data_IF_720735860740
#
_entry.id   IF_720735860740
#
_cell.length_a   1.000
_cell.length_b   1.000
_cell.length_c   1.000
_cell.angle_alpha   90.00
_cell.angle_beta   90.00
_cell.angle_gamma   90.00
#
_symmetry.space_group_name_H-M   'P 1'
#
loop_
_entity.id
_entity.type
_entity.pdbx_description
1 polymer ?
#
# COMPACT_ATOMS: atom_id res chain seq x y z
N UNK A 1 6.81 -17.85 -23.20
CA UNK A 1 5.99 -16.19 -22.99
C UNK A 1 7.29 -15.19 -23.49
N UNK A 2 6.88 -14.30 -24.17
CA UNK A 2 7.68 -13.09 -24.53
C UNK A 2 7.32 -11.89 -23.62
N UNK A 3 8.28 -10.81 -23.81
CA UNK A 3 7.54 -9.99 -22.54
C UNK A 3 6.56 -8.69 -22.89
N UNK A 4 5.95 -9.20 -23.92
CA UNK A 4 4.75 -8.57 -23.64
C UNK A 4 3.43 -9.67 -23.37
N UNK A 5 3.47 -10.98 -23.74
CA UNK A 5 2.85 -11.51 -23.22
C UNK A 5 3.02 -11.86 -21.49
N UNK A 6 3.65 -11.77 -21.05
CA UNK A 6 4.01 -11.62 -19.73
C UNK A 6 3.70 -10.57 -18.68
N UNK A 7 3.63 -8.99 -19.76
CA UNK A 7 2.98 -8.28 -18.98
C UNK A 7 1.72 -8.11 -19.80
N UNK A 8 0.68 -8.91 -20.46
CA UNK A 8 -0.14 -9.02 -20.64
C UNK A 8 -1.16 -9.61 -19.41
N UNK A 9 -0.12 -10.70 -19.29
CA UNK A 9 -0.76 -11.83 -17.85
C UNK A 9 -0.92 -10.81 -16.50
N UNK A 10 0.20 -10.35 -16.31
CA UNK A 10 -0.01 -10.02 -14.72
C UNK A 10 -0.58 -8.67 -15.08
N UNK A 11 -1.54 -8.19 -16.01
CA UNK A 11 -2.74 -6.87 -15.66
C UNK A 11 -3.86 -7.36 -16.03
N UNK A 12 -4.14 -8.68 -16.37
CA UNK A 12 -5.47 -9.18 -16.84
C UNK A 12 -5.65 -10.31 -15.95
N UNK A 13 -4.56 -11.00 -15.69
CA UNK A 13 -5.41 -12.11 -14.73
C UNK A 13 -6.00 -11.83 -13.81
N UNK A 14 -7.07 -12.22 -12.64
CA UNK A 14 -7.70 -11.90 -11.92
C UNK A 14 -6.98 -12.18 -11.13
N UNK A 15 -6.41 -13.44 -10.91
CA UNK A 15 -5.63 -13.90 -9.36
C UNK A 15 -4.35 -12.67 -9.48
N UNK A 16 -4.02 -12.10 -9.74
CA UNK A 16 -3.45 -10.94 -9.40
C UNK A 16 -3.98 -9.46 -8.14
N UNK A 17 -5.25 -9.35 -8.33
CA UNK A 17 -6.45 -8.51 -7.95
C UNK A 17 -6.53 -9.10 -6.81
N UNK A 18 -7.86 -8.33 -6.19
CA UNK A 18 -8.75 -8.48 -4.71
C UNK A 18 -10.00 -8.64 -4.92
N UNK A 19 -10.42 -9.48 -4.72
CA UNK A 19 -12.27 -9.53 -4.66
C UNK A 19 -12.65 -8.18 -4.05
N UNK A 20 -12.07 -7.42 -3.03
CA UNK A 20 -12.60 -6.53 -2.22
C UNK A 20 -12.20 -5.53 -2.00
N UNK A 21 -12.89 -4.25 -1.03
CA UNK A 21 -12.34 -3.33 -0.57
C UNK A 21 -10.98 -3.38 0.81
N UNK A 22 -11.63 -4.60 1.98
CA UNK A 22 -11.62 -5.35 2.72
C UNK A 22 -10.07 -6.04 2.52
N UNK A 23 -10.43 -7.26 2.14
CA UNK A 23 -9.00 -7.81 1.57
C UNK A 23 -8.05 -6.68 1.15
N UNK A 24 -7.70 -6.22 0.03
CA UNK A 24 -6.85 -4.93 -0.54
C UNK A 24 -6.55 -4.21 0.56
N UNK A 25 -7.50 -3.45 1.99
CA UNK A 25 -6.42 -2.97 2.61
C UNK A 25 -5.99 -3.77 3.70
N UNK A 26 -6.45 -4.90 4.26
CA UNK A 26 -5.69 -6.15 5.06
C UNK A 26 -4.43 -6.47 4.41
N UNK A 27 -4.52 -6.58 3.43
CA UNK A 27 -3.12 -6.88 1.86
C UNK A 27 -1.66 -5.39 2.52
N UNK A 28 -2.33 -4.75 2.36
CA UNK A 28 -1.71 -3.61 2.43
C UNK A 28 -1.37 -3.50 4.00
N UNK A 29 -1.96 -3.29 4.67
CA UNK A 29 -1.41 -3.53 6.16
C UNK A 29 -0.30 -4.38 6.36
N UNK A 30 -1.07 -5.98 6.01
CA UNK A 30 -0.06 -6.79 6.48
C UNK A 30 1.62 -6.47 6.12
N UNK A 31 1.48 -6.09 4.59
CA UNK A 31 3.08 -5.87 3.94
C UNK A 31 3.39 -4.49 4.67
N UNK A 32 3.26 -3.73 5.35
CA UNK A 32 3.34 -2.59 5.54
C UNK A 32 3.68 -3.00 7.17
N UNK A 33 2.96 -3.33 7.96
CA UNK A 33 3.31 -3.72 9.75
C UNK A 33 3.74 -5.01 10.01
N UNK A 34 3.46 -6.01 9.22
CA UNK A 34 4.30 -7.13 9.51
C UNK A 34 4.87 -8.00 8.34
N UNK A 35 5.52 -7.73 7.47
CA UNK A 35 6.26 -8.24 6.22
C UNK A 35 7.42 -6.90 5.97
N UNK A 36 7.40 -5.75 6.04
CA UNK A 36 8.26 -5.20 6.31
C UNK A 36 8.71 -3.99 6.98
N UNK A 37 7.88 -3.75 8.23
CA UNK A 37 8.68 -3.45 9.43
C UNK A 37 9.13 -4.27 10.59
N UNK A 38 9.47 -5.39 10.37
CA UNK A 38 10.18 -6.27 10.88
C UNK A 38 11.56 -6.45 10.34
N UNK A 39 11.72 -6.34 9.08
CA UNK A 39 13.14 -6.51 7.94
C UNK A 39 13.48 -5.04 8.36
N UNK A 40 13.00 -4.07 8.57
CA UNK A 40 13.84 -2.55 8.51
C UNK A 40 15.15 -2.64 8.99
N UNK A 41 15.12 -3.22 10.46
CA UNK A 41 16.27 -3.46 11.16
C UNK A 41 17.74 -4.14 10.75
N UNK A 42 17.05 -5.03 10.27
CA UNK A 42 17.85 -5.96 8.97
C UNK A 42 19.06 -4.81 8.12
N UNK A 43 18.50 -3.97 7.34
CA UNK A 43 18.59 -3.22 6.44
C UNK A 43 19.43 -1.82 6.97
N UNK A 44 18.75 -1.12 7.71
CA UNK A 44 18.92 0.13 8.33
C UNK A 44 19.22 0.10 9.94
N UNK A 45 20.12 0.89 10.01
CA UNK A 45 20.69 1.55 11.51
C UNK A 45 19.78 2.56 11.91
N UNK A 46 19.70 3.93 11.24
CA UNK A 46 18.88 4.92 11.44
C UNK A 46 17.16 4.52 11.17
N UNK A 47 16.38 4.40 12.15
CA UNK A 47 15.05 4.48 11.88
C UNK A 47 14.17 5.28 12.32
N UNK A 48 13.46 6.29 11.52
CA UNK A 48 12.44 7.21 11.99
C UNK A 48 11.69 6.98 13.05
N UNK A 49 11.87 7.11 14.17
CA UNK A 49 10.73 7.53 15.49
C UNK A 49 9.33 7.47 15.01
N UNK A 50 8.91 8.29 13.53
CA UNK A 50 7.73 8.77 13.16
C UNK A 50 6.78 7.61 12.70
N UNK A 51 5.58 7.55 13.25
CA UNK A 51 4.55 6.35 13.14
C UNK A 51 4.09 6.58 11.36
N UNK A 52 3.52 5.77 10.82
CA UNK A 52 3.05 5.27 9.63
C UNK A 52 1.67 4.76 10.27
N UNK A 53 0.30 5.52 9.31
CA UNK A 53 -1.07 4.80 9.65
C UNK A 53 -1.66 4.61 7.80
N UNK A 54 -1.57 3.03 7.46
CA UNK A 54 -2.36 2.41 6.87
C UNK A 54 -3.99 2.74 6.85
N UNK A 55 -4.33 3.73 5.73
CA UNK A 55 -5.97 4.02 5.89
C UNK A 55 -6.35 4.13 4.54
N UNK A 56 -7.60 3.38 4.44
CA UNK A 56 -8.76 4.18 3.06
C UNK A 56 -9.10 5.25 2.55
N UNK A 57 -8.47 5.92 1.19
CA UNK A 57 -8.92 6.91 0.85
C UNK A 57 -10.91 6.70 0.88
N UNK A 58 -11.12 8.31 0.92
CA UNK A 58 -12.30 8.83 1.38
C UNK A 58 -13.03 9.09 -0.09
N UNK A 59 -12.48 9.61 -0.82
CA UNK A 59 -12.30 9.94 -2.57
C UNK A 59 -12.18 8.93 -3.24
N UNK A 60 -13.33 8.36 -3.97
CA UNK A 60 -13.03 7.65 -5.29
C UNK A 60 -12.30 7.99 -6.34
N UNK A 61 -12.38 9.58 -6.91
CA UNK A 61 -11.61 9.95 -8.22
C UNK A 61 -9.81 9.97 -7.15
N UNK A 62 -9.49 9.74 -6.05
CA UNK A 62 -7.86 9.34 -5.82
C UNK A 62 -7.65 8.54 -6.63
N UNK A 63 -5.93 8.90 -6.90
CA UNK A 63 -5.22 8.20 -7.38
C UNK A 63 -4.43 6.47 -6.60
N UNK A 64 -3.97 5.50 -6.92
CA UNK A 64 -4.19 4.09 -6.43
C UNK A 64 -3.83 4.09 -5.25
N UNK A 65 -2.66 4.56 -4.57
CA UNK A 65 -2.12 5.26 -3.45
C UNK A 65 -1.75 6.73 -3.28
N UNK A 66 -1.27 7.08 -1.65
CA UNK A 66 -0.37 8.21 -1.78
C UNK A 66 -0.49 8.29 -0.94
N UNK A 67 1.16 8.72 -0.07
CA UNK A 67 1.06 9.10 1.00
C UNK A 67 1.12 10.78 1.25
N UNK A 68 0.99 11.06 2.67
CA UNK A 68 0.58 12.10 3.47
C UNK A 68 1.64 12.84 4.27
N UNK A 69 2.35 12.82 4.44
CA UNK A 69 3.46 13.54 5.96
C UNK A 69 2.94 13.73 6.83
N UNK A 70 3.53 13.37 7.87
CA UNK A 70 2.92 13.42 9.30
C UNK A 70 3.30 14.85 9.84
N UNK A 71 2.89 15.31 10.94
CA UNK A 71 3.30 16.67 11.09
C UNK A 71 4.85 16.65 11.60
N UNK A 72 5.56 17.84 11.70
CA UNK A 72 6.65 18.25 12.08
C UNK A 72 7.07 17.77 13.77
N UNK A 73 5.91 18.29 14.51
CA UNK A 73 5.98 17.88 16.19
C UNK A 73 5.53 16.50 16.18
N UNK A 74 4.89 15.64 15.27
CA UNK A 74 5.09 14.05 15.80
C UNK A 74 3.21 14.34 16.20
N UNK A 75 2.30 14.67 15.99
CA UNK A 75 1.07 14.74 16.61
C UNK A 75 0.10 14.31 15.78
N UNK A 76 0.74 13.98 13.97
CA UNK A 76 0.10 13.44 13.66
C UNK A 76 0.96 12.41 12.83
N UNK A 77 0.33 11.11 12.65
CA UNK A 77 1.39 9.99 12.00
C UNK A 77 1.82 10.75 10.52
N UNK A 78 2.38 10.41 9.46
CA UNK A 78 2.20 9.83 7.81
C UNK A 78 1.21 9.03 8.08
N UNK A 79 0.49 8.98 6.78
CA UNK A 79 -0.37 8.46 6.29
C UNK A 79 -0.12 7.82 5.07
N UNK A 80 -0.17 6.73 4.95
CA UNK A 80 -0.19 6.21 3.33
C UNK A 80 -2.27 5.79 2.97
N UNK A 81 -2.50 6.17 1.89
CA UNK A 81 -3.98 6.43 1.72
C UNK A 81 -4.04 5.33 0.56
N UNK A 82 -4.94 4.16 0.52
CA UNK A 82 -5.30 3.24 0.03
C UNK A 82 -6.57 3.72 -0.72
N UNK A 83 -6.34 3.82 -2.55
CA UNK A 83 -7.78 3.54 -2.75
C UNK A 83 -8.71 2.27 -3.04
N UNK A 84 -9.75 1.78 -2.39
CA UNK A 84 -10.36 0.89 -2.50
C UNK A 84 -11.70 0.82 -2.96
N UNK A 85 -11.81 2.54 -4.05
CA UNK A 85 -13.16 2.12 -4.56
C UNK A 85 -12.73 1.48 -6.02
N UNK A 86 -11.57 0.97 -6.43
CA UNK A 86 -10.41 0.68 -7.70
C UNK A 86 -9.75 -0.78 -7.37
N UNK A 87 -10.53 -1.72 -6.06
CA UNK A 87 -9.66 -2.90 -6.38
C UNK A 87 -9.53 -3.69 -7.39
N UNK A 88 -9.72 -3.51 -8.35
CA UNK A 88 -9.79 -4.69 -9.62
C UNK A 88 -9.02 -3.84 -10.84
N UNK A 89 -8.79 -2.58 -10.20
CA UNK A 89 -7.47 -1.46 -11.02
C UNK A 89 -6.40 -1.34 -10.29
N UNK A 90 -5.74 -2.06 -9.32
CA UNK A 90 -4.55 -1.88 -9.01
C UNK A 90 -2.96 -1.29 -9.54
#
# INVERSE_FOLDING_TARGET
>A
MSVPEFSSMIRNDSRFYYDDPDSLMEGFRNLVYDVIKPRIPDIFTDIPAANLSVVPDPSPDATGAFYLAGSYDGSRPGIFYVNTYHYDAQ
#
